data_IF_295739365137
#
_entry.id   IF_295739365137
#
_cell.length_a   1.000
_cell.length_b   1.000
_cell.length_c   1.000
_cell.angle_alpha   90.00
_cell.angle_beta   90.00
_cell.angle_gamma   90.00
#
_symmetry.space_group_name_H-M   'P 1'
#
loop_
_entity.id
_entity.type
_entity.pdbx_description
1 polymer ?
2 polymer ?
3 non-polymer ?
4 non-polymer ?
5 non-polymer ?
6 water ?
#
loop_
_entity_poly.entity_id
_entity_poly.type
_entity_poly.pdbx_seq_one_letter_code
_entity_poly.pdbx_strand_id
2 'polyribonucleotide' '(GTP)GCCAGUCUGGCGUUUGGUGACAGCGCCAAGUUCUUCGGAAUUGGGAAAUCCUACUGGCC' ?
#
# COMPACT_ATOMS: atom_id res chain seq x y z
N UNK A 2 15.60 4.77 1.66
CA UNK A 2 15.01 4.23 0.44
C UNK A 2 13.59 4.77 0.24
N UNK A 3 13.31 5.23 -0.97
CA UNK A 3 12.01 5.81 -1.26
C UNK A 3 10.93 4.73 -1.21
N UNK A 4 9.74 5.06 -0.70
CA UNK A 4 8.64 4.08 -0.73
C UNK A 4 8.28 3.70 -2.15
N UNK A 5 7.95 2.42 -2.35
CA UNK A 5 7.70 1.89 -3.67
C UNK A 5 6.22 1.60 -3.86
N UNK A 6 5.77 1.73 -5.11
CA UNK A 6 4.39 1.39 -5.46
C UNK A 6 4.22 -0.12 -5.29
N UNK A 7 3.18 -0.52 -4.57
CA UNK A 7 2.95 -1.91 -4.27
C UNK A 7 3.70 -2.45 -3.08
N UNK A 8 4.46 -1.61 -2.38
CA UNK A 8 5.20 -2.05 -1.21
C UNK A 8 4.27 -2.16 0.00
N UNK A 9 4.46 -3.22 0.77
CA UNK A 9 3.69 -3.41 2.00
C UNK A 9 4.25 -2.50 3.09
N UNK A 10 3.36 -1.92 3.88
CA UNK A 10 3.75 -1.09 5.01
C UNK A 10 2.95 -1.51 6.23
N UNK A 11 3.53 -1.25 7.40
CA UNK A 11 2.81 -1.36 8.67
C UNK A 11 2.57 0.05 9.20
N UNK A 12 1.32 0.36 9.50
CA UNK A 12 0.94 1.70 9.96
C UNK A 12 1.32 1.84 11.42
N UNK A 13 2.11 2.87 11.73
CA UNK A 13 2.61 3.08 13.09
C UNK A 13 1.97 4.26 13.79
N UNK A 14 1.28 5.15 13.07
CA UNK A 14 0.57 6.27 13.67
C UNK A 14 -0.78 6.46 12.97
N UNK A 15 -1.75 6.97 13.71
CA UNK A 15 -3.09 7.15 13.23
C UNK A 15 -4.03 6.07 13.75
N UNK A 16 -5.33 6.29 13.53
CA UNK A 16 -6.32 5.35 14.05
C UNK A 16 -6.35 4.03 13.29
N UNK A 17 -5.68 3.95 12.14
CA UNK A 17 -5.47 2.68 11.44
C UNK A 17 -4.15 2.01 11.84
N UNK A 18 -3.64 2.38 13.00
CA UNK A 18 -2.34 1.85 13.45
C UNK A 18 -2.34 0.33 13.66
N UNK A 19 -1.16 -0.28 13.51
CA UNK A 19 -0.89 -1.70 13.67
C UNK A 19 -1.46 -2.56 12.55
N UNK A 20 -2.05 -1.98 11.52
CA UNK A 20 -2.52 -2.72 10.36
C UNK A 20 -1.49 -2.68 9.25
N UNK A 21 -1.62 -3.60 8.31
CA UNK A 21 -0.80 -3.63 7.12
C UNK A 21 -1.58 -3.06 5.94
N UNK A 22 -0.88 -2.36 5.06
CA UNK A 22 -1.49 -1.73 3.90
C UNK A 22 -0.51 -1.75 2.74
N UNK A 23 -0.95 -1.25 1.59
CA UNK A 23 -0.18 -1.26 0.36
C UNK A 23 -0.07 0.17 -0.15
N UNK A 24 1.14 0.59 -0.51
CA UNK A 24 1.36 1.90 -1.12
C UNK A 24 0.85 1.85 -2.56
N UNK A 25 -0.05 2.76 -2.90
CA UNK A 25 -0.64 2.79 -4.23
C UNK A 25 -0.33 4.09 -4.99
N UNK A 26 0.24 5.09 -4.33
CA UNK A 26 0.61 6.33 -5.01
C UNK A 26 1.59 7.08 -4.13
N UNK A 27 2.65 7.61 -4.73
CA UNK A 27 3.67 8.39 -4.04
C UNK A 27 3.53 9.84 -4.50
N UNK A 28 3.15 10.72 -3.58
CA UNK A 28 3.01 12.13 -3.91
C UNK A 28 4.37 12.78 -4.08
N UNK A 29 5.23 12.65 -3.07
CA UNK A 29 6.57 13.24 -3.14
C UNK A 29 7.48 12.45 -2.20
N UNK A 30 8.52 13.13 -1.69
CA UNK A 30 9.41 12.48 -0.73
C UNK A 30 8.68 12.16 0.57
N UNK A 31 7.66 12.94 0.92
CA UNK A 31 7.03 12.89 2.23
C UNK A 31 5.74 12.07 2.25
N UNK A 32 4.87 12.24 1.26
CA UNK A 32 3.49 11.75 1.35
C UNK A 32 3.23 10.64 0.34
N UNK A 33 2.47 9.64 0.78
CA UNK A 33 2.01 8.54 -0.06
C UNK A 33 0.52 8.36 0.16
N UNK A 34 -0.07 7.47 -0.62
CA UNK A 34 -1.45 7.04 -0.44
C UNK A 34 -1.46 5.52 -0.29
N UNK A 35 -2.17 5.02 0.73
CA UNK A 35 -2.21 3.59 1.01
C UNK A 35 -3.65 3.11 0.92
N UNK A 36 -3.80 1.81 0.68
CA UNK A 36 -5.11 1.19 0.61
C UNK A 36 -4.94 -0.32 0.78
N UNK A 37 -5.96 -0.95 1.36
CA UNK A 37 -5.94 -2.38 1.60
C UNK A 37 -7.00 -3.14 0.80
N UNK A 38 -7.87 -2.44 0.08
CA UNK A 38 -8.94 -3.08 -0.65
C UNK A 38 -10.09 -3.59 0.18
N UNK A 39 -10.05 -3.38 1.50
CA UNK A 39 -11.11 -3.85 2.37
C UNK A 39 -11.73 -2.70 3.15
N UNK A 40 -11.19 -2.42 4.34
CA UNK A 40 -11.69 -1.29 5.12
C UNK A 40 -11.27 0.04 4.51
N UNK A 41 -10.17 0.06 3.77
CA UNK A 41 -9.69 1.26 3.10
C UNK A 41 -9.48 0.91 1.62
N UNK A 42 -10.45 1.25 0.79
CA UNK A 42 -10.42 0.87 -0.62
C UNK A 42 -9.78 1.98 -1.46
N UNK A 43 -9.53 1.66 -2.74
CA UNK A 43 -8.70 2.51 -3.58
C UNK A 43 -9.35 3.88 -3.80
N UNK A 44 -10.67 3.90 -4.04
CA UNK A 44 -11.33 5.15 -4.40
C UNK A 44 -11.43 6.13 -3.24
N UNK A 45 -11.03 5.74 -2.04
CA UNK A 45 -10.92 6.66 -0.92
C UNK A 45 -9.64 6.34 -0.15
N UNK A 46 -8.53 6.22 -0.88
CA UNK A 46 -7.26 5.85 -0.29
C UNK A 46 -6.82 6.84 0.78
N UNK A 47 -6.07 6.34 1.76
CA UNK A 47 -5.66 7.14 2.91
C UNK A 47 -4.34 7.84 2.62
N UNK A 48 -4.35 9.17 2.69
CA UNK A 48 -3.11 9.94 2.63
C UNK A 48 -2.28 9.69 3.89
N UNK A 49 -0.97 9.61 3.72
CA UNK A 49 -0.10 9.29 4.84
C UNK A 49 1.25 9.98 4.70
N UNK A 50 1.69 10.64 5.76
CA UNK A 50 3.09 11.01 5.89
C UNK A 50 3.91 9.74 6.04
N UNK A 51 4.96 9.60 5.22
CA UNK A 51 5.74 8.37 5.21
C UNK A 51 6.42 8.10 6.55
N UNK A 52 6.61 9.13 7.37
CA UNK A 52 7.14 8.94 8.71
C UNK A 52 6.17 8.23 9.64
N UNK A 53 4.89 8.13 9.26
CA UNK A 53 3.89 7.40 10.02
C UNK A 53 3.66 6.00 9.49
N UNK A 54 4.59 5.48 8.69
CA UNK A 54 4.54 4.12 8.20
C UNK A 54 5.89 3.45 8.40
N UNK A 55 5.87 2.13 8.48
CA UNK A 55 7.07 1.32 8.54
C UNK A 55 7.16 0.50 7.26
N UNK A 56 8.20 0.76 6.46
CA UNK A 56 8.37 0.06 5.19
C UNK A 56 8.72 -1.40 5.44
N UNK A 57 7.94 -2.30 4.84
CA UNK A 57 8.19 -3.74 4.92
C UNK A 57 8.93 -4.17 3.65
N UNK A 58 9.94 -5.02 3.81
CA UNK A 58 10.72 -5.48 2.67
C UNK A 58 9.93 -6.48 1.84
N UNK A 59 8.84 -6.02 1.24
CA UNK A 59 8.01 -6.86 0.38
C UNK A 59 7.25 -5.96 -0.58
N UNK A 60 7.46 -6.17 -1.88
CA UNK A 60 6.79 -5.39 -2.92
C UNK A 60 6.02 -6.36 -3.81
N UNK A 61 4.72 -6.14 -3.94
CA UNK A 61 3.87 -7.03 -4.72
C UNK A 61 3.97 -6.69 -6.21
N UNK A 62 4.50 -7.60 -7.03
CA UNK A 62 4.58 -7.31 -8.47
C UNK A 62 3.23 -7.19 -9.14
N UNK A 63 2.21 -7.86 -8.61
CA UNK A 63 0.88 -7.77 -9.22
C UNK A 63 0.32 -6.36 -9.13
N UNK A 64 0.57 -5.67 -8.01
CA UNK A 64 0.01 -4.34 -7.83
C UNK A 64 0.70 -3.34 -8.75
N UNK A 65 2.04 -3.38 -8.80
CA UNK A 65 2.77 -2.41 -9.60
C UNK A 65 2.65 -2.69 -11.09
N UNK A 66 2.47 -3.96 -11.47
CA UNK A 66 2.25 -4.27 -12.89
C UNK A 66 0.90 -3.76 -13.36
N UNK A 67 -0.12 -3.84 -12.50
CA UNK A 67 -1.44 -3.36 -12.88
C UNK A 67 -1.47 -1.84 -13.03
N UNK A 68 -0.67 -1.12 -12.24
CA UNK A 68 -0.55 0.32 -12.43
C UNK A 68 0.21 0.65 -13.70
N UNK A 69 1.14 -0.21 -14.11
CA UNK A 69 1.96 0.09 -15.29
C UNK A 69 1.18 -0.11 -16.58
N UNK A 70 0.20 -1.02 -16.59
CA UNK A 70 -0.58 -1.34 -17.77
C UNK A 70 -1.94 -0.68 -17.80
N UNK A 71 -2.62 -0.58 -16.66
CA UNK A 71 -3.95 -0.01 -16.59
C UNK A 71 -4.01 1.32 -15.86
N UNK A 72 -2.93 1.74 -15.21
CA UNK A 72 -2.96 2.97 -14.43
C UNK A 72 -3.79 2.90 -13.17
N UNK A 73 -4.29 1.71 -12.81
CA UNK A 73 -5.16 1.54 -11.67
C UNK A 73 -4.88 0.18 -11.04
N UNK A 74 -5.58 -0.10 -9.94
CA UNK A 74 -5.54 -1.41 -9.30
C UNK A 74 -6.90 -1.66 -8.67
N UNK A 75 -7.37 -2.90 -8.75
CA UNK A 75 -8.64 -3.24 -8.16
C UNK A 75 -8.47 -3.52 -6.67
N UNK A 76 -9.58 -3.40 -5.93
CA UNK A 76 -9.57 -3.74 -4.51
C UNK A 76 -9.30 -5.23 -4.31
N UNK A 77 -9.80 -6.07 -5.22
CA UNK A 77 -9.54 -7.49 -5.12
C UNK A 77 -8.07 -7.83 -5.25
N UNK A 78 -7.37 -7.13 -6.13
CA UNK A 78 -5.93 -7.37 -6.28
C UNK A 78 -5.17 -6.88 -5.04
N UNK A 79 -5.62 -5.78 -4.44
CA UNK A 79 -5.01 -5.32 -3.19
C UNK A 79 -5.22 -6.34 -2.09
N UNK A 80 -6.45 -6.87 -1.96
CA UNK A 80 -6.72 -7.88 -0.95
C UNK A 80 -5.89 -9.13 -1.19
N UNK A 81 -5.65 -9.48 -2.45
CA UNK A 81 -4.83 -10.64 -2.77
C UNK A 81 -3.38 -10.40 -2.37
N UNK A 82 -2.85 -9.20 -2.66
CA UNK A 82 -1.45 -8.92 -2.35
C UNK A 82 -1.19 -8.98 -0.85
N UNK A 83 -2.12 -8.45 -0.05
CA UNK A 83 -1.94 -8.49 1.40
C UNK A 83 -2.16 -9.90 1.94
N UNK A 84 -3.16 -10.61 1.42
CA UNK A 84 -3.39 -11.99 1.85
C UNK A 84 -2.20 -12.88 1.51
N UNK A 85 -1.58 -12.65 0.36
CA UNK A 85 -0.39 -13.43 0.00
C UNK A 85 0.81 -13.03 0.85
N UNK A 86 0.95 -11.74 1.15
CA UNK A 86 2.08 -11.29 1.96
C UNK A 86 2.04 -11.90 3.35
N UNK A 87 0.86 -11.96 3.96
CA UNK A 87 0.76 -12.51 5.31
C UNK A 87 1.04 -14.00 5.34
N UNK A 88 0.75 -14.72 4.26
CA UNK A 88 0.94 -16.16 4.26
C UNK A 88 2.42 -16.54 4.19
N UNK A 89 3.26 -15.67 3.63
CA UNK A 89 4.69 -15.98 3.53
C UNK A 89 5.45 -15.60 4.79
N UNK A 90 4.91 -14.69 5.61
CA UNK A 90 5.57 -14.31 6.87
C UNK A 90 4.85 -14.92 8.05
#
# INVERSE_FOLDING_TARGET
GPSPEIGQIVKIVKGRDRDQFSVIIKRVDDRFVYIADGDKRKVDRAKRKNMNHLKLIDHISPEVRHSFEETGKVTNGKLRFALKKFLEEHADLLKEGE
#
